data_IF_010769714352
#
_entry.id   IF_010769714352
#
_cell.length_a   1.000
_cell.length_b   1.000
_cell.length_c   1.000
_cell.angle_alpha   90.00
_cell.angle_beta   90.00
_cell.angle_gamma   90.00
#
_symmetry.space_group_name_H-M   'P 1'
#
loop_
_entity.id
_entity.type
_entity.pdbx_description
1 polymer ?
#
# COMPACT_ATOMS: atom_id res chain seq x y z
N UNK A 1 24.06 12.25 33.33
CA UNK A 1 24.69 11.16 32.47
C UNK A 1 23.74 9.73 32.47
N UNK A 2 22.80 10.06 31.74
CA UNK A 2 21.54 8.77 31.99
C UNK A 2 22.07 7.58 31.82
N UNK A 3 21.45 6.63 32.97
CA UNK A 3 21.40 4.80 32.04
C UNK A 3 20.83 4.76 31.43
N UNK A 4 21.22 3.82 30.35
CA UNK A 4 20.50 3.61 28.95
C UNK A 4 19.00 3.45 29.10
N UNK A 5 18.72 2.51 30.08
CA UNK A 5 16.85 2.35 30.34
C UNK A 5 16.56 3.79 30.22
N UNK A 6 16.87 4.75 30.87
CA UNK A 6 15.90 5.66 30.97
C UNK A 6 15.74 7.00 29.65
N UNK A 7 16.61 6.22 28.67
CA UNK A 7 16.45 7.44 27.21
C UNK A 7 15.87 6.33 26.26
N UNK A 8 15.54 5.50 26.80
CA UNK A 8 14.88 4.27 25.78
C UNK A 8 13.41 4.29 26.13
N UNK A 9 13.06 4.36 27.25
CA UNK A 9 11.39 4.35 27.72
C UNK A 9 11.25 6.01 27.46
N UNK A 10 11.75 7.02 27.44
CA UNK A 10 11.84 8.12 26.92
C UNK A 10 11.59 8.41 25.03
N UNK A 11 11.87 7.76 24.65
CA UNK A 11 11.91 7.67 22.83
C UNK A 11 10.60 6.78 22.81
N UNK A 12 10.58 5.49 23.41
CA UNK A 12 9.13 4.82 23.17
C UNK A 12 8.27 5.39 23.71
N UNK A 13 8.51 6.40 24.77
CA UNK A 13 6.50 7.34 25.11
C UNK A 13 6.36 8.35 23.66
N UNK A 14 7.63 8.87 23.40
CA UNK A 14 7.22 9.63 22.11
C UNK A 14 6.55 8.87 20.85
N UNK A 15 7.48 7.93 20.64
CA UNK A 15 6.93 6.97 19.44
C UNK A 15 5.36 6.75 19.53
N UNK A 16 5.34 6.23 20.60
CA UNK A 16 3.82 5.57 21.19
C UNK A 16 2.50 7.13 21.00
N UNK A 17 3.38 8.24 21.19
CA UNK A 17 2.07 9.30 21.05
C UNK A 17 2.09 9.63 19.86
N UNK A 18 3.37 9.67 18.69
CA UNK A 18 3.46 10.07 17.30
C UNK A 18 2.73 9.01 16.76
N UNK A 19 2.28 7.67 16.87
CA UNK A 19 1.88 6.73 16.39
C UNK A 19 0.39 7.35 16.07
N UNK A 20 -0.27 7.55 17.84
CA UNK A 20 -1.71 7.60 18.47
C UNK A 20 -2.16 9.39 17.21
N UNK A 21 -1.14 10.12 17.24
CA UNK A 21 -1.27 11.31 16.41
C UNK A 21 -1.30 11.24 15.31
N UNK A 22 -1.31 10.41 14.59
CA UNK A 22 -1.13 10.00 13.10
C UNK A 22 0.16 11.03 12.68
N UNK A 23 1.39 11.16 13.51
CA UNK A 23 2.57 11.68 12.88
C UNK A 23 3.48 10.77 12.20
N UNK A 24 3.41 9.71 12.72
CA UNK A 24 4.24 8.38 11.64
C UNK A 24 3.60 8.65 10.21
N UNK A 25 4.27 9.45 9.44
CA UNK A 25 3.81 9.21 7.90
C UNK A 25 3.76 8.04 7.79
N UNK A 26 2.71 7.82 6.42
CA UNK A 26 2.53 6.12 5.82
C UNK A 26 3.25 6.48 4.68
N UNK A 27 4.18 5.86 4.71
CA UNK A 27 5.74 5.43 3.66
C UNK A 27 5.18 4.03 3.01
N UNK A 28 4.36 3.37 3.52
CA UNK A 28 4.04 2.02 3.11
C UNK A 28 3.28 1.48 1.91
N UNK A 29 3.36 0.47 1.33
CA UNK A 29 2.22 -0.09 0.40
C UNK A 29 1.09 0.00 0.86
N UNK A 30 -0.24 0.35 0.03
CA UNK A 30 -1.19 0.19 0.35
C UNK A 30 -1.76 -0.94 0.29
N UNK A 31 -2.61 -1.31 1.36
CA UNK A 31 -2.87 -2.39 1.66
C UNK A 31 -4.24 -3.33 0.81
N UNK A 32 -4.61 -2.38 0.06
CA UNK A 32 -4.88 -3.49 -1.08
C UNK A 32 -4.17 -3.90 -2.08
N UNK A 33 -3.21 -3.53 -2.12
CA UNK A 33 -1.97 -3.90 -3.69
C UNK A 33 -1.65 -4.74 -2.88
N UNK A 34 -1.10 -4.93 -1.13
CA UNK A 34 -0.33 -6.37 -0.55
C UNK A 34 -1.67 -7.43 0.00
N UNK A 35 -2.92 -7.06 -0.49
CA UNK A 35 -3.91 -7.73 -0.32
C UNK A 35 -4.18 -8.98 -1.51
N UNK A 36 -4.19 -7.97 -2.38
CA UNK A 36 -4.14 -8.95 -3.72
C UNK A 36 -2.69 -9.15 -4.45
N UNK A 37 -1.61 -8.82 -4.09
CA UNK A 37 -0.34 -9.15 -4.87
C UNK A 37 0.05 -10.72 -4.19
N UNK A 38 -0.55 -11.41 -3.11
CA UNK A 38 -0.43 -12.66 -2.20
C UNK A 38 -0.82 -13.86 -3.08
N UNK A 39 -0.30 -14.91 -2.74
CA UNK A 39 -0.73 -16.28 -3.27
C UNK A 39 -2.79 -16.74 -3.08
N UNK A 40 -2.97 -15.54 -2.21
CA UNK A 40 -4.44 -15.65 -1.62
C UNK A 40 -5.24 -14.88 -2.41
N UNK A 41 -4.87 -14.19 -2.93
CA UNK A 41 -5.19 -12.68 -4.16
C UNK A 41 -6.78 -13.39 -4.57
N UNK A 42 -6.87 -14.68 -5.36
CA UNK A 42 -8.36 -14.85 -5.92
C UNK A 42 -9.44 -15.15 -4.43
N UNK A 43 -8.80 -15.54 -3.17
CA UNK A 43 -9.59 -15.65 -2.29
C UNK A 43 -9.92 -14.77 -1.49
N UNK A 44 -9.04 -14.14 -1.61
CA UNK A 44 -9.28 -12.66 -0.73
C UNK A 44 -10.21 -11.76 -1.80
N UNK A 45 -10.51 -11.60 -3.13
CA UNK A 45 -11.77 -11.46 -4.04
C UNK A 45 -12.90 -12.07 -3.96
N UNK A 46 -12.81 -13.24 -3.71
CA UNK A 46 -14.43 -14.46 -3.25
C UNK A 46 -14.76 -13.88 -2.36
N UNK A 47 -14.21 -13.78 -1.12
CA UNK A 47 -14.35 -12.99 -0.05
C UNK A 47 -15.09 -11.80 0.01
N UNK A 48 -14.08 -10.83 0.09
CA UNK A 48 -14.31 -9.24 -0.19
C UNK A 48 -15.21 -8.89 -1.33
N UNK A 49 -15.96 -9.84 -2.30
CA UNK A 49 -17.31 -9.53 -3.25
C UNK A 49 -18.36 -10.24 -2.38
N UNK A 50 -18.18 -11.55 -2.13
CA UNK A 50 -19.29 -12.28 -0.75
C UNK A 50 -19.73 -11.06 0.15
N UNK A 51 -18.59 -10.67 1.15
CA UNK A 51 -19.26 -9.57 1.56
C UNK A 51 -20.00 -8.32 1.37
N UNK A 52 -19.74 -7.76 0.18
CA UNK A 52 -20.04 -6.57 -0.32
C UNK A 52 -21.65 -7.02 -1.01
N UNK A 53 -21.58 -7.92 -1.51
CA UNK A 53 -22.96 -8.71 -2.02
C UNK A 53 -24.01 -8.97 -0.92
N UNK A 54 -23.38 -9.38 0.26
CA UNK A 54 -24.18 -9.74 1.55
C UNK A 54 -24.67 -8.46 2.31
N UNK A 55 -23.67 -7.54 2.32
CA UNK A 55 -24.07 -5.82 2.78
C UNK A 55 -25.23 -5.43 1.72
N UNK A 56 -25.43 -5.60 0.54
CA UNK A 56 -26.25 -5.21 -0.42
C UNK A 56 -28.09 -6.18 -0.32
N UNK A 57 -27.09 -7.52 -0.37
CA UNK A 57 -28.72 -7.91 -0.57
C UNK A 57 -29.61 -7.69 1.17
N UNK A 58 -28.55 -7.58 1.94
CA UNK A 58 -29.26 -7.06 3.37
C UNK A 58 -30.16 -5.77 3.40
N UNK A 59 -29.54 -4.88 3.11
CA UNK A 59 -29.80 -3.88 2.83
C UNK A 59 -31.31 -3.56 1.36
N UNK A 60 -31.27 -4.26 0.65
CA UNK A 60 -31.62 -3.64 -0.83
C UNK A 60 -31.82 -5.15 -1.75
N UNK A 61 -32.67 -6.36 -0.94
CA UNK A 61 -32.83 -7.67 -1.68
C UNK A 61 -33.12 -7.79 -3.45
N UNK A 62 -34.00 -6.90 -3.58
CA UNK A 62 -34.70 -7.06 -4.85
C UNK A 62 -33.46 -6.01 -6.01
N UNK A 63 -32.40 -5.30 -5.24
CA UNK A 63 -31.63 -4.90 -6.09
C UNK A 63 -30.28 -6.12 -6.50
N UNK A 64 -30.10 -7.35 -5.46
CA UNK A 64 -29.49 -7.82 -6.29
C UNK A 64 -29.01 -8.93 -7.28
N UNK A 65 -30.89 -8.96 -7.40
CA UNK A 65 -31.62 -9.77 -8.60
C UNK A 65 -31.30 -9.02 -9.56
N UNK A 66 -31.83 -7.90 -9.63
CA UNK A 66 -31.18 -6.54 -10.66
C UNK A 66 -29.91 -6.92 -11.40
N UNK A 67 -29.08 -6.74 -10.35
CA UNK A 67 -27.77 -6.75 -10.40
C UNK A 67 -27.06 -7.50 -11.60
N UNK A 68 -27.96 -8.98 -11.26
CA UNK A 68 -27.81 -10.51 -12.15
C UNK A 68 -27.54 -10.20 -13.37
N UNK A 69 -28.11 -9.68 -13.89
CA UNK A 69 -27.88 -9.21 -15.44
C UNK A 69 -26.49 -8.30 -15.88
N UNK A 70 -26.19 -7.11 -14.62
CA UNK A 70 -24.78 -6.08 -15.11
C UNK A 70 -23.54 -7.28 -14.77
N UNK A 71 -24.02 -7.87 -13.61
CA UNK A 71 -22.82 -9.10 -13.08
C UNK A 71 -22.62 -10.67 -13.82
N UNK A 72 -24.09 -10.22 -15.13
CA UNK A 72 -23.82 -11.72 -16.16
C UNK A 72 -21.94 -11.23 -17.23
N UNK A 73 -21.63 -10.85 -17.23
CA UNK A 73 -20.35 -10.38 -18.16
C UNK A 73 -19.03 -10.66 -17.06
N UNK A 74 -19.61 -10.80 -15.98
CA UNK A 74 -18.45 -11.52 -14.96
C UNK A 74 -18.49 -12.97 -14.62
N UNK A 75 -19.29 -13.58 -15.30
CA UNK A 75 -19.70 -15.09 -15.10
C UNK A 75 -18.43 -16.08 -15.13
N UNK A 76 -17.56 -15.78 -15.68
CA UNK A 76 -16.42 -16.66 -15.64
C UNK A 76 -15.28 -15.24 -16.06
N UNK A 77 -14.30 -14.82 -15.09
CA UNK A 77 -13.02 -14.44 -15.55
C UNK A 77 -11.68 -15.16 -15.61
N UNK A 78 -10.86 -15.03 -16.55
CA UNK A 78 -9.72 -16.07 -16.57
C UNK A 78 -8.59 -14.98 -15.25
N UNK A 79 -7.57 -15.62 -15.19
CA UNK A 79 -6.27 -14.94 -14.12
C UNK A 79 -6.82 -13.51 -13.26
N UNK A 80 -7.91 -14.05 -12.40
CA UNK A 80 -8.25 -13.07 -11.37
C UNK A 80 -7.48 -13.49 -10.35
N UNK A 81 -6.34 -13.36 -10.27
CA UNK A 81 -5.08 -12.86 -9.34
C UNK A 81 -4.33 -11.88 -9.58
N UNK A 82 -3.34 -11.30 -8.60
CA UNK A 82 -2.91 -10.71 -8.67
C UNK A 82 -3.58 -8.73 -9.21
N UNK A 83 -3.06 -8.20 -10.07
CA UNK A 83 -3.84 -7.00 -10.63
C UNK A 83 -4.98 -7.55 -11.32
N UNK A 84 -4.95 -8.77 -12.11
CA UNK A 84 -6.69 -9.27 -12.26
C UNK A 84 -7.45 -9.48 -11.04
N UNK A 85 -7.21 -9.76 -10.20
CA UNK A 85 -8.21 -9.59 -9.13
C UNK A 85 -8.76 -8.36 -8.26
N UNK A 86 -7.70 -7.39 -8.60
CA UNK A 86 -7.80 -5.74 -8.41
C UNK A 86 -8.91 -5.40 -9.68
N UNK A 87 -8.55 -5.65 -10.67
CA UNK A 87 -9.43 -4.65 -11.76
C UNK A 87 -10.73 -5.78 -11.59
N UNK A 88 -10.98 -6.82 -11.40
CA UNK A 88 -12.35 -7.02 -11.24
C UNK A 88 -13.43 -6.98 -10.22
N UNK A 89 -12.22 -6.62 -9.12
CA UNK A 89 -12.94 -5.97 -7.59
C UNK A 89 -13.30 -4.63 -7.78
N UNK A 90 -12.54 -3.71 -8.79
CA UNK A 90 -12.87 -2.67 -9.03
C UNK A 90 -14.09 -2.70 -9.98
N UNK A 91 -14.11 -3.51 -11.46
CA UNK A 91 -15.04 -3.37 -12.00
C UNK A 91 -16.73 -4.09 -11.90
N UNK A 92 -16.61 -4.83 -10.41
CA UNK A 92 -17.80 -5.18 -9.52
C UNK A 92 -18.32 -4.19 -8.75
N UNK A 93 -17.37 -3.40 -7.96
CA UNK A 93 -17.57 -2.61 -6.85
C UNK A 93 -18.13 -1.17 -8.08
N UNK A 94 -17.94 -1.07 -8.89
CA UNK A 94 -18.27 0.25 -10.05
C UNK A 94 -19.84 -0.16 -10.38
N UNK A 95 -20.27 -1.46 -10.56
CA UNK A 95 -21.38 -2.23 -10.90
C UNK A 95 -22.71 -1.88 -10.27
N UNK A 96 -21.65 -2.34 -8.31
CA UNK A 96 -22.55 -1.93 -7.45
C UNK A 96 -22.95 -0.88 -6.78
N UNK A 97 -22.25 0.21 -7.47
CA UNK A 97 -22.26 1.46 -6.74
C UNK A 97 -23.19 2.64 -7.64
N UNK A 98 -23.98 2.23 -8.66
CA UNK A 98 -24.27 2.61 -9.39
C UNK A 98 -25.59 3.84 -9.04
N UNK A 99 -26.13 3.41 -7.82
CA UNK A 99 -27.58 3.88 -7.29
C UNK A 99 -27.45 4.59 -6.05
N UNK A 100 -26.17 4.74 -5.32
CA UNK A 100 -26.04 5.35 -3.97
C UNK A 100 -25.77 6.99 -4.85
N UNK A 101 -26.65 7.52 -4.19
CA UNK A 101 -26.31 9.02 -4.36
C UNK A 101 -24.81 9.57 -4.01
N UNK A 102 -24.46 8.67 -3.14
CA UNK A 102 -23.16 8.95 -2.41
C UNK A 102 -21.88 8.40 -3.10
N UNK A 103 -21.56 9.18 -4.43
CA UNK A 103 -20.36 8.92 -5.50
C UNK A 103 -19.19 8.87 -4.42
N UNK A 104 -18.80 8.47 -3.49
CA UNK A 104 -17.67 9.00 -2.82
C UNK A 104 -16.82 7.72 -2.62
N UNK A 105 -17.63 6.46 -2.91
CA UNK A 105 -17.25 5.22 -2.27
C UNK A 105 -16.35 3.93 -3.15
N UNK A 106 -16.72 4.34 -4.45
CA UNK A 106 -15.83 3.61 -5.53
C UNK A 106 -14.45 4.19 -5.38
N UNK A 107 -14.72 5.87 -5.03
CA UNK A 107 -13.23 6.42 -5.13
C UNK A 107 -12.07 5.81 -4.18
N UNK A 108 -12.72 4.76 -2.88
CA UNK A 108 -11.77 4.54 -1.65
C UNK A 108 -10.43 3.79 -1.94
N UNK A 109 -10.33 2.71 -2.89
CA UNK A 109 -9.24 2.07 -3.10
C UNK A 109 -8.27 2.48 -4.36
N UNK A 110 -9.01 3.27 -5.37
CA UNK A 110 -8.80 3.99 -6.23
C UNK A 110 -7.89 5.52 -5.69
N UNK A 111 -8.65 6.11 -4.98
CA UNK A 111 -8.15 7.21 -4.16
C UNK A 111 -6.93 6.80 -2.97
N UNK A 112 -7.44 5.58 -2.46
CA UNK A 112 -5.50 5.71 -1.62
C UNK A 112 -4.63 5.18 -2.17
N UNK A 113 -4.28 4.29 -3.23
CA UNK A 113 -4.00 3.80 -4.25
C UNK A 113 -2.94 4.93 -5.13
N UNK A 114 -4.20 5.54 -6.04
CA UNK A 114 -4.15 6.72 -7.20
C UNK A 114 -4.53 7.92 -6.73
N UNK A 115 -5.18 8.25 -5.29
CA UNK A 115 -5.52 10.10 -5.43
C UNK A 115 -5.21 10.96 -5.04
N UNK A 116 -4.45 10.35 -3.97
CA UNK A 116 -3.79 11.46 -3.21
C UNK A 116 -3.01 12.78 -3.67
N UNK A 117 -2.47 12.17 -5.15
CA UNK A 117 -2.03 13.55 -5.52
C UNK A 117 -2.60 13.44 -7.19
N UNK A 118 -3.33 14.46 -7.58
CA UNK A 118 -3.80 15.15 -8.97
C UNK A 118 -2.67 15.50 -9.71
N UNK A 119 -1.63 15.13 -9.69
CA UNK A 119 -0.07 15.37 -11.09
C UNK A 119 0.54 14.34 -11.54
N UNK A 120 1.16 13.14 -10.62
CA UNK A 120 1.87 12.15 -10.90
C UNK A 120 2.31 11.30 -11.87
N UNK A 121 3.18 11.12 -12.60
CA UNK A 121 2.91 10.21 -13.50
C UNK A 121 2.74 9.16 -13.36
N UNK A 122 3.45 9.08 -12.19
CA UNK A 122 3.56 7.52 -11.55
C UNK A 122 1.87 7.06 -11.76
N UNK A 123 1.39 7.49 -10.39
CA UNK A 123 -0.34 7.43 -10.66
C UNK A 123 -0.96 7.17 -12.27
N UNK A 124 -0.94 8.31 -12.57
CA UNK A 124 -1.54 8.43 -14.15
C UNK A 124 -1.35 6.71 -14.82
N UNK A 125 -0.29 6.65 -15.07
CA UNK A 125 0.19 4.93 -15.52
C UNK A 125 -0.62 4.03 -14.94
N UNK A 126 -0.69 4.26 -13.67
CA UNK A 126 -1.31 3.06 -12.93
C UNK A 126 -2.74 3.24 -13.13
N UNK A 127 -3.07 4.52 -13.05
CA UNK A 127 -4.94 4.51 -13.24
C UNK A 127 -5.28 4.15 -14.79
N UNK A 128 -4.22 4.42 -15.65
CA UNK A 128 -4.35 4.16 -17.25
C UNK A 128 -4.29 2.37 -16.84
N UNK A 129 -3.48 1.82 -16.27
CA UNK A 129 -3.63 0.79 -16.52
C UNK A 129 -4.60 -0.49 -16.31
N UNK A 130 -4.90 0.24 -14.62
CA UNK A 130 -6.12 -0.25 -14.44
C UNK A 130 -7.25 -0.16 -15.37
N UNK A 131 -7.81 0.82 -15.40
CA UNK A 131 -8.57 1.23 -17.13
C UNK A 131 -8.24 0.26 -18.40
N UNK A 132 -7.21 -0.02 -18.83
CA UNK A 132 -7.57 -0.66 -20.04
C UNK A 132 -7.29 -2.41 -19.55
N UNK A 133 -6.96 -2.65 -18.78
CA UNK A 133 -7.05 -3.93 -17.52
C UNK A 133 -8.67 -4.65 -17.74
N UNK A 134 -9.38 -3.19 -16.77
CA UNK A 134 -10.93 -3.87 -16.85
C UNK A 134 -11.82 -4.02 -17.92
N UNK A 135 -10.93 -3.01 -19.08
CA UNK A 135 -11.65 -3.26 -20.70
C UNK A 135 -11.11 -4.20 -21.85
N UNK A 136 -10.48 -4.77 -20.89
CA UNK A 136 -9.81 -6.24 -22.14
C UNK A 136 -9.55 -6.81 -20.63
N UNK A 137 -10.52 -7.52 -19.47
CA UNK A 137 -10.30 -8.71 -18.56
C UNK A 137 -10.88 -10.05 -19.41
N UNK A 138 -11.51 -10.22 -20.85
CA UNK A 138 -11.81 -11.23 -21.45
C UNK A 138 -10.84 -11.51 -22.78
N UNK A 139 -10.03 -10.90 -22.70
CA UNK A 139 -9.26 -10.63 -23.76
C UNK A 139 -7.86 -10.23 -23.30
N UNK A 140 -7.06 -11.56 -23.17
CA UNK A 140 -5.38 -11.76 -22.81
C UNK A 140 -4.50 -11.61 -23.86
N UNK A 141 -4.79 -11.67 -24.64
CA UNK A 141 -3.91 -11.39 -25.74
C UNK A 141 -3.96 -9.73 -25.69
N UNK A 142 -5.15 -8.91 -25.78
CA UNK A 142 -5.18 -7.31 -25.46
C UNK A 142 -4.29 -7.22 -24.49
N UNK A 143 -4.94 -7.84 -23.39
CA UNK A 143 -4.47 -7.30 -21.72
C UNK A 143 -3.32 -7.23 -21.58
N UNK A 144 -2.36 -8.32 -22.45
CA UNK A 144 -0.73 -8.09 -22.45
C UNK A 144 -0.40 -7.55 -23.47
N UNK A 145 -0.70 -7.14 -24.64
CA UNK A 145 -0.02 -5.93 -25.34
C UNK A 145 -0.24 -4.78 -24.64
N UNK A 146 -1.22 -4.32 -23.45
CA UNK A 146 -1.25 -3.17 -22.98
C UNK A 146 -0.58 -3.47 -21.76
N UNK A 147 -0.18 -4.13 -20.96
CA UNK A 147 0.60 -4.39 -20.10
C UNK A 147 2.07 -4.07 -20.31
N UNK A 148 2.40 -4.93 -21.79
CA UNK A 148 3.91 -4.55 -22.42
C UNK A 148 3.68 -2.67 -22.06
N UNK A 149 2.82 -2.49 -23.20
CA UNK A 149 3.07 -0.73 -23.26
C UNK A 149 3.54 -0.07 -22.17
N UNK A 150 2.36 -0.54 -20.70
CA UNK A 150 2.13 0.84 -20.05
C UNK A 150 3.61 0.28 -18.64
N UNK A 151 3.69 -0.64 -18.45
CA UNK A 151 5.03 -1.19 -18.05
C UNK A 151 6.45 -0.23 -18.25
N UNK A 152 6.72 -0.35 -19.61
CA UNK A 152 7.83 0.94 -19.74
C UNK A 152 7.78 2.52 -19.37
N UNK A 153 6.27 2.97 -19.39
CA UNK A 153 5.90 3.74 -19.31
C UNK A 153 6.32 3.94 -17.24
N UNK A 154 5.36 3.44 -16.80
CA UNK A 154 5.70 3.05 -15.40
C UNK A 154 7.02 3.13 -14.76
N UNK A 155 7.57 2.05 -15.44
CA UNK A 155 9.34 1.96 -14.96
C UNK A 155 10.29 3.62 -14.99
N UNK A 156 9.44 4.29 -16.20
CA UNK A 156 10.18 5.44 -16.96
C UNK A 156 9.89 6.42 -15.49
N UNK A 157 8.18 6.75 -15.17
CA UNK A 157 7.75 7.60 -14.31
C UNK A 157 8.78 7.48 -12.94
N UNK A 158 8.70 5.92 -12.07
CA UNK A 158 9.53 5.48 -11.23
C UNK A 158 11.07 5.69 -11.04
N UNK A 159 11.45 5.50 -12.04
CA UNK A 159 12.90 6.30 -12.36
C UNK A 159 13.07 7.61 -12.05
N UNK A 160 12.22 8.75 -12.39
CA UNK A 160 11.87 10.23 -12.72
C UNK A 160 11.87 10.40 -10.96
N UNK A 161 11.01 9.70 -10.89
CA UNK A 161 10.59 9.78 -9.00
C UNK A 161 11.78 9.80 -8.42
N UNK A 162 12.19 8.47 -8.67
CA UNK A 162 13.64 8.17 -7.56
C UNK A 162 14.88 9.38 -7.99
N UNK A 163 14.97 9.82 -9.13
CA UNK A 163 15.81 10.54 -9.12
C UNK A 163 15.83 12.01 -8.86
N UNK A 164 14.44 12.46 -8.96
CA UNK A 164 14.00 13.52 -8.13
C UNK A 164 14.10 13.49 -6.68
N UNK A 165 13.92 12.03 -6.27
CA UNK A 165 14.00 12.28 -4.73
C UNK A 165 15.92 12.17 -4.16
N UNK A 166 16.20 11.76 -4.98
CA UNK A 166 17.79 11.45 -4.81
C UNK A 166 18.63 12.61 -5.70
N UNK A 167 18.35 13.47 -6.28
CA UNK A 167 19.49 14.81 -6.69
C UNK A 167 18.73 16.13 -6.94
N UNK A 168 17.53 15.83 -6.43
CA UNK A 168 16.80 17.08 -6.89
C UNK A 168 15.95 17.55 -5.74
N UNK A 169 16.45 16.95 -4.60
CA UNK A 169 15.87 17.60 -3.08
C UNK A 169 14.52 17.84 -3.37
N UNK A 170 13.99 16.74 -4.11
CA UNK A 170 12.09 16.52 -3.56
C UNK A 170 11.86 15.31 -2.81
N UNK A 171 12.69 14.78 -1.92
CA UNK A 171 12.48 13.88 -0.70
C UNK A 171 11.43 14.40 0.26
N UNK A 172 10.39 13.66 0.23
CA UNK A 172 9.14 13.80 1.07
C UNK A 172 8.29 12.57 1.42
N UNK A 173 7.59 12.42 2.56
CA UNK A 173 7.13 11.02 3.12
C UNK A 173 6.11 10.55 1.74
N UNK A 174 5.52 11.69 0.96
CA UNK A 174 4.23 11.20 0.48
C UNK A 174 5.11 11.11 -1.40
N UNK A 175 6.36 11.57 -1.76
CA UNK A 175 7.30 11.08 -2.91
C UNK A 175 7.79 9.21 -2.38
N UNK A 176 7.75 9.42 -1.34
CA UNK A 176 8.68 7.88 -0.87
C UNK A 176 7.41 6.95 -1.52
N UNK A 177 6.08 7.28 -0.43
CA UNK A 177 4.87 6.37 -0.65
C UNK A 177 4.69 6.51 -2.36
N UNK A 178 4.62 7.26 -3.08
CA UNK A 178 4.48 7.51 -4.10
C UNK A 178 5.23 5.96 -5.10
N UNK A 179 6.44 6.19 -4.82
CA UNK A 179 7.64 5.18 -4.80
C UNK A 179 7.39 3.77 -5.16
N UNK A 180 6.97 3.72 -3.36
CA UNK A 180 7.33 2.28 -3.15
C UNK A 180 5.85 1.52 -3.67
N UNK A 181 4.86 2.32 -3.68
CA UNK A 181 3.34 1.73 -4.48
C UNK A 181 3.73 1.78 -5.72
N UNK A 182 3.87 2.68 -6.62
CA UNK A 182 4.27 2.41 -7.74
C UNK A 182 5.44 0.96 -8.19
N UNK A 183 6.90 0.99 -7.62
CA UNK A 183 7.05 -0.23 -7.58
C UNK A 183 6.49 -1.24 -7.17
N UNK A 184 6.17 -1.85 -6.58
CA UNK A 184 5.39 -2.65 -5.99
C UNK A 184 4.15 -3.04 -7.16
N UNK A 185 3.52 -2.49 -7.47
CA UNK A 185 2.42 -2.17 -8.45
C UNK A 185 2.86 -2.48 -10.07
N UNK A 186 4.43 -2.15 -10.53
CA UNK A 186 5.08 -2.23 -11.34
C UNK A 186 5.49 -3.58 -11.45
N UNK A 187 6.22 -4.35 -10.76
CA UNK A 187 6.10 -5.66 -10.20
C UNK A 187 5.46 -6.72 -10.61
N UNK A 188 3.80 -5.88 -9.87
CA UNK A 188 2.77 -6.92 -9.91
C UNK A 188 2.09 -6.99 -11.69
N UNK A 189 2.87 -5.62 -12.75
CA UNK A 189 2.12 -5.74 -13.82
C UNK A 189 3.33 -6.70 -14.95
N UNK A 190 4.79 -7.12 -14.45
CA UNK A 190 5.62 -8.04 -14.95
C UNK A 190 4.90 -9.73 -14.40
N UNK A 191 4.80 -9.59 -13.12
CA UNK A 191 3.83 -11.08 -13.29
C UNK A 191 2.57 -11.74 -13.65
N UNK A 192 2.24 -9.86 -13.97
CA UNK A 192 0.37 -10.72 -14.57
C UNK A 192 1.01 -10.62 -16.28
N UNK A 193 1.90 -9.91 -16.58
CA UNK A 193 2.72 -10.43 -17.96
C UNK A 193 2.85 -11.48 -18.40
N UNK A 194 4.01 -11.71 -17.41
CA UNK A 194 4.72 -13.58 -17.54
C UNK A 194 3.38 -14.56 -17.42
N UNK A 195 2.08 -13.98 -16.51
CA UNK A 195 0.89 -15.10 -16.69
C UNK A 195 0.26 -15.46 -17.85
N UNK A 196 -0.03 -14.24 -18.71
CA UNK A 196 -0.37 -14.33 -19.68
C UNK A 196 0.66 -14.63 -20.70
N UNK A 197 1.79 -14.59 -21.07
CA UNK A 197 2.53 -15.06 -21.97
C UNK A 197 2.42 -16.71 -21.72
N UNK A 198 3.40 -17.32 -20.31
CA UNK A 198 3.45 -18.69 -20.13
C UNK A 198 1.75 -19.67 -20.11
N UNK A 199 1.11 -18.94 -20.39
CA UNK A 199 -0.51 -19.51 -21.02
C UNK A 199 -0.27 -20.04 -22.89
N UNK A 200 0.15 -19.19 -22.90
CA UNK A 200 0.14 -19.25 -24.56
C UNK A 200 1.18 -19.88 -25.55
N UNK A 201 2.14 -20.45 -24.79
CA UNK A 201 3.15 -20.87 -25.51
C UNK A 201 3.23 -22.61 -25.41
N UNK A 202 3.89 -23.17 -26.32
CA UNK A 202 4.13 -24.68 -26.44
C UNK A 202 5.44 -24.93 -25.30
N UNK A 203 6.41 -23.91 -25.17
CA UNK A 203 7.51 -24.01 -24.03
C UNK A 203 7.75 -23.57 -22.82
N UNK A 204 6.62 -24.25 -22.16
CA UNK A 204 6.48 -23.68 -20.44
C UNK A 204 7.76 -23.75 -19.54
N UNK A 205 8.09 -24.36 -19.92
CA UNK A 205 9.72 -24.07 -18.26
C UNK A 205 10.83 -23.92 -19.29
N UNK A 206 11.24 -23.47 -20.33
CA UNK A 206 12.42 -22.64 -20.67
C UNK A 206 12.26 -20.93 -20.46
N UNK A 207 10.94 -20.73 -21.00
CA UNK A 207 9.90 -19.19 -20.59
C UNK A 207 9.62 -19.09 -19.50
N UNK A 208 9.72 -19.84 -18.40
CA UNK A 208 9.04 -19.10 -17.06
C UNK A 208 10.23 -19.13 -16.58
N UNK A 209 11.41 -19.83 -16.06
CA UNK A 209 12.84 -19.43 -15.87
C UNK A 209 13.37 -17.90 -16.23
N UNK A 210 12.83 -17.94 -17.59
CA UNK A 210 13.29 -16.66 -18.25
C UNK A 210 12.58 -14.95 -17.61
N UNK A 211 11.14 -15.47 -17.50
CA UNK A 211 10.17 -14.55 -16.51
C UNK A 211 11.13 -14.78 -15.30
N UNK A 212 11.22 -15.39 -14.54
CA UNK A 212 11.62 -15.42 -12.95
C UNK A 212 12.48 -14.70 -13.15
N UNK A 213 13.94 -14.87 -13.58
CA UNK A 213 14.91 -14.17 -13.69
C UNK A 213 14.54 -13.00 -13.86
N UNK A 214 14.66 -12.50 -15.19
CA UNK A 214 14.14 -10.95 -15.38
C UNK A 214 13.17 -10.66 -13.97
N UNK A 215 12.45 -11.00 -13.31
CA UNK A 215 11.18 -9.93 -12.61
C UNK A 215 11.99 -10.02 -11.12
N UNK A 216 12.88 -11.11 -10.81
CA UNK A 216 14.09 -11.53 -9.34
C UNK A 216 15.11 -9.83 -9.90
N UNK A 217 15.43 -9.92 -11.53
CA UNK A 217 16.61 -8.84 -10.95
C UNK A 217 15.94 -6.91 -10.73
N UNK A 218 14.36 -7.53 -11.61
CA UNK A 218 13.84 -5.99 -11.29
C UNK A 218 13.16 -5.93 -9.93
N UNK A 219 13.64 -6.80 -8.77
CA UNK A 219 12.94 -6.79 -7.71
C UNK A 219 14.49 -6.42 -6.77
N UNK A 220 15.69 -7.19 -7.47
CA UNK A 220 16.55 -6.68 -7.02
C UNK A 220 17.16 -5.29 -7.23
N UNK A 221 17.09 -5.05 -8.23
CA UNK A 221 17.01 -2.84 -8.34
C UNK A 221 15.87 -2.40 -7.48
N UNK A 222 15.16 -2.64 -7.12
CA UNK A 222 13.83 -1.92 -6.39
C UNK A 222 14.44 -2.19 -4.64
N UNK A 223 14.65 -3.10 -4.60
CA UNK A 223 15.59 -3.43 -3.21
C UNK A 223 16.89 -3.00 -2.97
N UNK A 224 17.61 -2.24 -3.76
CA UNK A 224 18.74 -1.54 -3.82
C UNK A 224 17.76 -0.12 -3.67
N UNK A 225 17.26 0.22 -4.81
CA UNK A 225 16.41 1.75 -4.66
C UNK A 225 16.02 2.03 -3.21
N UNK A 226 15.42 1.03 -2.98
CA UNK A 226 14.91 1.44 -1.68
C UNK A 226 15.70 1.71 -0.42
N UNK A 227 17.02 0.63 -0.30
CA UNK A 227 17.48 1.02 0.76
C UNK A 227 18.22 2.75 0.53
N UNK A 228 18.34 2.76 -0.45
CA UNK A 228 19.51 4.40 -0.94
C UNK A 228 18.06 5.50 -0.45
N UNK A 229 17.24 5.66 -0.97
CA UNK A 229 15.65 6.29 -0.34
C UNK A 229 15.08 6.02 0.84
N UNK A 230 15.40 5.56 1.34
CA UNK A 230 15.19 4.82 2.95
C UNK A 230 16.59 5.53 3.93
N UNK A 231 17.35 5.53 3.64
CA UNK A 231 18.48 6.25 4.17
C UNK A 231 18.97 7.51 3.62
N UNK A 232 18.11 8.25 2.58
CA UNK A 232 18.35 9.68 2.38
C UNK A 232 16.79 10.05 3.02
N UNK A 233 15.85 9.33 2.91
CA UNK A 233 14.89 9.68 3.90
C UNK A 233 14.90 9.70 5.42
N UNK A 234 16.17 8.94 5.96
CA UNK A 234 15.88 8.90 7.36
C UNK A 234 16.94 10.25 7.47
N UNK A 235 17.45 10.73 6.73
CA UNK A 235 18.03 12.24 7.04
C UNK A 235 17.78 13.35 6.27
N UNK A 236 16.56 13.13 5.76
CA UNK A 236 15.06 13.89 5.50
C UNK A 236 14.28 14.30 6.66
N UNK A 237 14.35 13.52 7.17
CA UNK A 237 13.44 13.42 8.68
C UNK A 237 14.15 14.25 9.73
N UNK A 238 15.45 13.59 9.90
CA UNK A 238 16.39 14.13 10.81
C UNK A 238 16.16 16.10 10.57
N UNK A 239 15.71 16.42 9.73
CA UNK A 239 15.43 18.23 9.17
C UNK A 239 14.12 18.72 9.58
N UNK A 240 12.95 17.60 9.33
CA UNK A 240 11.73 17.88 9.28
C UNK A 240 11.18 17.53 10.87
N UNK A 241 11.61 16.68 11.72
CA UNK A 241 11.13 16.27 13.02
C UNK A 241 12.19 16.92 14.54
N UNK A 242 11.42 17.36 14.92
CA UNK A 242 12.42 18.15 15.92
C UNK A 242 11.22 17.89 17.41
N UNK A 243 12.20 18.02 18.37
CA UNK A 243 11.78 17.57 20.11
C UNK A 243 11.45 19.01 20.42
N UNK A 244 10.50 19.43 20.80
CA UNK A 244 10.20 20.46 21.52
C UNK A 244 9.63 20.68 22.91
N UNK A 245 10.57 21.46 24.01
CA UNK A 245 9.96 21.74 25.06
C UNK A 245 8.70 22.69 25.20
N UNK A 246 7.46 23.06 25.41
CA UNK A 246 6.64 23.36 25.26
C UNK A 246 6.63 24.77 26.40
N UNK A 247 7.15 25.96 26.52
CA UNK A 247 7.72 26.79 27.50
C UNK A 247 6.33 26.88 28.54
N UNK A 248 5.33 26.95 28.42
CA UNK A 248 3.91 26.88 29.29
C UNK A 248 3.75 26.17 29.78
N UNK A 249 4.14 24.79 30.28
CA UNK A 249 4.83 24.06 31.14
C UNK A 249 5.23 23.64 31.69
N UNK A 250 6.39 24.30 32.05
CA UNK A 250 6.97 24.35 33.06
C UNK A 250 6.80 24.00 34.61
N UNK A 251 6.05 22.92 35.15
CA UNK A 251 5.65 22.89 36.43
C UNK A 251 6.16 22.06 37.43
N UNK A 252 7.30 23.08 38.67
CA UNK A 252 7.84 22.97 39.25
C UNK A 252 6.47 22.53 40.35
N UNK A 253 6.49 21.15 40.54
CA UNK A 253 5.98 20.03 42.03
C UNK A 253 6.88 20.14 42.90
N UNK A 254 6.75 21.24 44.10
CA UNK A 254 7.56 20.74 45.28
C UNK A 254 6.86 19.41 46.24
N UNK A 255 7.78 18.82 46.30
CA UNK A 255 7.28 17.77 47.39
C UNK A 255 8.30 18.17 48.40
N UNK A 256 7.83 17.70 49.81
CA UNK A 256 8.55 18.08 50.96
C UNK A 256 9.96 17.54 51.32
N UNK A 257 10.51 17.10 50.72
CA UNK A 257 11.77 16.75 50.50
C UNK A 257 12.65 16.47 49.33
N UNK A 258 12.11 17.05 48.12
CA UNK A 258 12.38 17.01 46.97
C UNK A 258 11.37 17.99 45.89
N UNK A 259 12.35 18.88 44.84
CA UNK A 259 11.90 19.96 44.04
C UNK A 259 12.52 18.72 42.63
N UNK A 260 11.31 18.54 42.24
CA UNK A 260 11.44 17.91 40.76
C UNK A 260 10.63 18.63 39.43
N UNK A 261 11.45 18.26 38.58
CA UNK A 261 11.12 19.24 37.61
C UNK A 261 10.07 18.27 36.83
N UNK A 262 8.92 18.51 36.49
CA UNK A 262 8.31 18.27 34.90
C UNK A 262 8.40 18.48 33.86
N UNK A 263 9.56 17.56 33.06
CA UNK A 263 9.64 18.06 31.61
C UNK A 263 8.52 17.66 30.62
N UNK A 264 8.19 18.07 29.86
CA UNK A 264 7.19 17.85 29.02
C UNK A 264 7.36 18.41 27.62
N UNK A 265 7.23 17.13 26.77
CA UNK A 265 7.73 17.34 25.12
C UNK A 265 6.46 16.77 24.24
N UNK A 266 6.79 17.86 23.23
CA UNK A 266 5.92 17.50 21.90
C UNK A 266 7.21 17.08 20.38
N UNK A 267 6.91 16.31 20.26
CA UNK A 267 7.70 15.78 18.84
C UNK A 267 6.19 16.54 17.84
N UNK A 268 7.24 17.53 16.63
CA UNK A 268 6.73 18.48 15.77
C UNK A 268 7.11 17.84 14.26
N UNK A 269 6.59 17.56 13.15
CA UNK A 269 6.80 17.13 12.16
C UNK A 269 6.58 17.71 10.86
N UNK A 270 7.42 19.09 10.28
CA UNK A 270 7.28 19.90 9.22
C UNK A 270 6.97 19.40 8.60
N UNK A 271 7.01 18.13 7.82
CA UNK A 271 6.62 17.83 5.92
C UNK A 271 5.38 17.31 6.19
N UNK A 272 4.78 16.88 7.47
CA UNK A 272 3.49 16.56 7.99
C UNK A 272 2.35 17.92 8.18
N UNK A 273 2.89 18.70 8.55
CA UNK A 273 2.13 19.96 9.62
C UNK A 273 1.25 19.54 10.85
N UNK A 274 1.83 17.81 11.50
CA UNK A 274 1.59 17.88 12.95
C UNK A 274 2.31 17.62 13.64
N UNK A 275 2.05 18.04 15.36
CA UNK A 275 2.36 17.73 16.32
C UNK A 275 1.76 16.31 17.27
N UNK A 276 2.28 16.01 18.28
CA UNK A 276 1.97 15.19 19.34
C UNK A 276 1.16 15.94 20.26
N UNK A 277 0.32 15.72 21.25
CA UNK A 277 -0.02 15.54 22.09
C UNK A 277 1.00 16.06 23.48
N UNK A 278 1.23 16.85 24.41
CA UNK A 278 2.20 16.90 25.53
C UNK A 278 2.36 15.67 26.18
N UNK A 279 3.58 15.32 26.31
CA UNK A 279 4.05 13.72 26.42
C UNK A 279 4.86 14.33 27.94
N UNK A 280 4.54 14.08 29.18
CA UNK A 280 5.09 13.81 30.17
C UNK A 280 6.30 13.06 30.19
N UNK A 281 7.64 13.41 30.61
CA UNK A 281 8.72 12.61 31.04
C UNK A 281 9.56 13.04 31.69
N UNK A 282 9.59 12.11 33.39
CA UNK A 282 10.37 12.91 34.18
C UNK A 282 11.58 12.97 34.23
N UNK A 283 12.04 12.27 33.32
CA UNK A 283 13.50 12.36 33.31
C UNK A 283 14.11 12.64 31.56
N UNK A 284 14.92 13.24 31.78
CA UNK A 284 15.74 13.54 30.27
C UNK A 284 15.56 14.81 29.70
N UNK A 285 16.64 15.04 28.95
CA UNK A 285 16.55 15.68 27.70
C UNK A 285 17.22 15.05 26.41
N UNK A 286 17.03 14.43 26.00
CA UNK A 286 17.82 13.33 24.68
C UNK A 286 18.22 14.38 23.59
N UNK A 287 19.19 14.49 22.27
CA UNK A 287 19.44 14.97 21.52
C UNK A 287 18.29 14.62 20.25
N UNK A 288 17.22 15.53 19.56
CA UNK A 288 16.27 15.28 18.81
C UNK A 288 16.91 14.29 17.65
N UNK A 289 18.05 14.64 17.11
CA UNK A 289 19.16 13.64 16.30
C UNK A 289 18.67 12.01 16.52
N UNK A 290 18.62 11.28 18.09
CA UNK A 290 18.67 10.42 18.50
C UNK A 290 17.25 10.14 18.78
N UNK A 291 15.97 10.81 18.48
CA UNK A 291 14.91 10.37 18.37
C UNK A 291 14.48 9.57 16.61
N UNK A 292 14.50 10.09 15.79
CA UNK A 292 14.55 9.91 14.30
C UNK A 292 15.61 8.75 14.37
N UNK A 293 16.50 8.59 14.88
CA UNK A 293 17.04 7.02 14.67
C UNK A 293 16.63 5.81 15.41
N UNK A 294 16.14 6.36 17.17
CA UNK A 294 15.36 5.39 17.43
C UNK A 294 13.94 5.00 16.80
N UNK A 295 12.71 5.78 16.20
CA UNK A 295 11.67 6.09 15.42
C UNK A 295 12.49 4.97 14.15
N UNK A 296 13.30 5.10 13.32
CA UNK A 296 13.48 4.36 12.32
C UNK A 296 13.79 2.33 12.55
N UNK A 297 14.48 2.47 13.58
CA UNK A 297 14.76 1.48 14.52
C UNK A 297 13.78 0.32 14.69
N UNK A 298 12.40 1.63 15.27
CA UNK A 298 11.06 0.55 15.55
C UNK A 298 9.93 0.90 15.03
N UNK A 299 9.63 0.97 13.71
CA UNK A 299 9.22 1.79 12.87
C UNK A 299 9.02 0.51 11.96
N UNK A 300 7.85 -0.35 12.61
CA UNK A 300 7.10 -1.73 12.03
C UNK A 300 6.48 -1.29 10.28
N UNK A 301 6.17 -0.52 9.93
CA UNK A 301 6.07 -0.47 8.47
C UNK A 301 7.64 -0.75 7.29
N UNK A 302 8.62 -0.02 7.99
CA UNK A 302 9.94 0.31 7.44
C UNK A 302 10.04 -1.39 6.89
N UNK A 303 10.29 -2.50 8.23
CA UNK A 303 10.05 -3.46 7.76
C UNK A 303 9.70 -4.36 6.86
N UNK A 304 7.89 -4.05 7.43
CA UNK A 304 6.85 -4.78 6.16
C UNK A 304 7.40 -4.21 4.40
N UNK A 305 7.43 -3.11 4.52
CA UNK A 305 7.93 -2.70 3.29
C UNK A 305 9.22 -3.51 2.55
N UNK A 306 10.24 -3.46 3.42
CA UNK A 306 11.61 -4.56 2.88
C UNK A 306 11.36 -5.76 2.98
N UNK A 307 10.25 -6.25 3.54
CA UNK A 307 9.92 -7.91 3.71
C UNK A 307 9.37 -8.35 2.68
N UNK A 308 8.32 -7.24 2.21
CA UNK A 308 7.39 -7.12 1.28
C UNK A 308 7.98 -7.56 -0.43
N UNK A 309 9.04 -6.64 -0.75
CA UNK A 309 10.22 -7.63 -1.64
C UNK A 309 10.78 -9.24 -1.72
N UNK A 310 11.14 -8.86 -0.20
CA UNK A 310 11.89 -10.19 0.00
C UNK A 310 10.89 -11.37 -0.02
N UNK A 311 9.64 -11.11 0.30
CA UNK A 311 8.78 -12.16 0.41
C UNK A 311 8.04 -12.57 -1.30
N UNK A 312 8.22 -11.58 -2.24
CA UNK A 312 7.39 -11.27 -3.75
C UNK A 312 8.67 -11.88 -3.98
N UNK A 313 10.42 -12.06 -4.18
CA UNK A 313 11.25 -12.67 -4.86
C UNK A 313 11.11 -14.29 -4.43
N UNK A 314 11.07 -14.51 -3.07
CA UNK A 314 10.81 -16.01 -2.99
C UNK A 314 9.34 -16.71 -3.77
N UNK A 315 8.35 -15.68 -3.80
CA UNK A 315 7.23 -16.37 -4.05
C UNK A 315 7.37 -16.21 -5.70
N UNK A 316 7.68 -15.46 -6.19
CA UNK A 316 7.66 -15.18 -8.09
C UNK A 316 7.34 -16.11 -8.62
N UNK A 317 7.96 -17.24 -8.85
CA UNK A 317 7.96 -18.12 -9.59
C UNK A 317 6.09 -18.79 -9.59
N UNK A 318 6.24 -18.77 -8.16
CA UNK A 318 4.30 -19.78 -7.46
C UNK A 318 3.52 -18.47 -8.28
N UNK A 319 3.72 -17.49 -7.57
CA UNK A 319 3.00 -16.15 -8.39
C UNK A 319 2.66 -16.66 -9.70
N UNK A 320 3.63 -16.58 -10.88
CA UNK A 320 3.12 -16.76 -12.07
C UNK A 320 2.22 -17.83 -12.37
N UNK A 321 2.69 -19.17 -11.85
CA UNK A 321 2.21 -20.36 -11.93
C UNK A 321 0.80 -20.52 -11.81
N UNK A 322 0.84 -19.64 -10.40
CA UNK A 322 -0.65 -19.45 -9.89
C UNK A 322 -1.95 -18.48 -10.89
N UNK A 323 -3.09 -20.00 -11.12
CA UNK A 323 -4.32 -20.07 -11.84
C UNK A 323 -4.95 -20.07 -11.22
N UNK A 324 -5.76 -18.70 -11.10
CA UNK A 324 -7.20 -18.80 -10.45
C UNK A 324 -8.26 -18.27 -11.11
N UNK A 325 -9.25 -18.68 -11.35
CA UNK A 325 -10.48 -17.79 -12.22
C UNK A 325 -11.60 -17.55 -11.13
N UNK A 326 -12.45 -15.88 -11.55
CA UNK A 326 -13.29 -15.80 -10.49
C UNK A 326 -13.98 -16.29 -11.19
N UNK A 327 -15.39 -17.07 -10.35
CA UNK A 327 -16.71 -17.79 -10.75
C UNK A 327 -17.47 -16.97 -9.96
N UNK A 328 -18.34 -16.00 -10.40
CA UNK A 328 -19.45 -15.31 -9.64
C UNK A 328 -20.61 -15.38 -9.08
N UNK A 329 -21.01 -17.08 -9.35
CA UNK A 329 -21.41 -18.44 -9.03
C UNK A 329 -21.11 -18.77 -7.47
N UNK A 330 -19.52 -18.86 -7.26
CA UNK A 330 -19.36 -18.52 -5.70
C UNK A 330 -19.63 -17.30 -4.94
N UNK A 331 -20.02 -16.28 -5.24
CA UNK A 331 -19.71 -15.38 -4.15
C UNK A 331 -21.45 -14.25 -4.07
N UNK A 332 -22.36 -15.31 -5.50
CA UNK A 332 -23.50 -14.73 -4.86
C UNK A 332 -24.19 -15.23 -3.85
N UNK A 333 -25.16 -14.60 -3.22
CA UNK A 333 -25.72 -15.18 -1.93
C UNK A 333 -27.01 -15.95 -2.45
N UNK A 334 -26.53 -17.50 -2.09
CA UNK A 334 -27.74 -18.25 -2.38
C UNK A 334 -29.42 -17.99 -2.39
N UNK A 335 -29.84 -18.43 -3.61
CA UNK A 335 -31.21 -17.94 -3.09
C UNK A 335 -32.15 -18.74 -2.84
N UNK A 336 -32.17 -18.62 -1.33
CA UNK A 336 -33.47 -19.72 -1.09
C UNK A 336 -34.19 -19.82 -2.24
N UNK A 337 -34.54 -20.78 -2.76
CA UNK A 337 -35.79 -21.44 -3.41
C UNK A 337 -36.37 -21.77 -2.37
N UNK A 338 -37.23 -21.05 -2.13
CA UNK A 338 -38.33 -22.16 -1.53
C UNK A 338 -39.13 -22.48 -2.57
N UNK A 339 -39.39 -23.47 -2.24
CA UNK A 339 -40.19 -24.27 -3.59
C UNK A 339 -41.82 -24.14 -2.32
N UNK A 340 -42.60 -23.47 -2.81
CA UNK A 340 -44.16 -24.29 -2.79
C UNK A 340 -44.96 -23.64 -4.20
#
# INVERSE_FOLDING_TARGET
>A
MFRGEGREDFFRRMLSAAESSGLIPDVGIDFSLVKYSKMNSAAELENSMKQTLQDIHDRFPDYVQSLGCALAAFKKVPNAVGLGAVAVSIALELIVKTQEEDRDSTMYMMRRVFAEEKASGVRDSMDEYMKRLRMYLHQPTRALEETERLEKQLSEQLTRLKNSMLHDDQMSSRSLKHWTNGAAFHLQMLIHAARLKTQSSTGYQEELQVHVASIESVIDCYQFDLEELLKLYKTYKKTTISLTHPAKWLTLVYFPSALVLMNYWVVKDKDLEKETPVVFCPFGKPGDLSYVDYMFNNWDQLKDLKNYFSDLKENVKDLIIQKAEFKLKKVLPVSDKKGD
#
